data_IF_771120391452
#
_entry.id   IF_771120391452
#
_cell.length_a   1.000
_cell.length_b   1.000
_cell.length_c   1.000
_cell.angle_alpha   90.00
_cell.angle_beta   90.00
_cell.angle_gamma   90.00
#
_symmetry.space_group_name_H-M   'P 1'
#
loop_
_entity.id
_entity.type
_entity.pdbx_description
1 polymer ?
#
# COMPACT_ATOMS: atom_id res chain seq x y z
N UNK A 1 1.22 67.52 0.04
CA UNK A 1 1.22 68.21 1.39
C UNK A 1 -0.57 68.50 1.39
N UNK A 2 -1.58 67.80 2.69
CA UNK A 2 -1.45 67.37 3.23
C UNK A 2 -2.50 65.53 3.95
N UNK A 3 -2.36 64.66 3.95
CA UNK A 3 -2.22 64.19 5.46
C UNK A 3 -2.82 64.41 6.56
N UNK A 4 -4.70 63.94 6.31
CA UNK A 4 -4.88 64.33 7.39
C UNK A 4 -5.36 62.85 8.42
N UNK A 5 -5.43 62.44 9.16
CA UNK A 5 -5.10 61.47 10.19
C UNK A 5 -6.10 60.76 10.26
N UNK A 6 -5.84 59.76 10.19
CA UNK A 6 -7.00 58.28 10.13
C UNK A 6 -6.85 57.70 11.95
N UNK A 7 -5.99 57.87 12.34
CA UNK A 7 -5.26 57.62 13.77
C UNK A 7 -6.14 57.89 14.74
N UNK A 8 -7.76 58.94 14.51
CA UNK A 8 -8.34 59.36 15.60
C UNK A 8 -9.95 58.60 15.66
N UNK A 9 -9.63 57.71 15.14
CA UNK A 9 -11.16 56.79 14.56
C UNK A 9 -11.03 55.53 15.34
N UNK A 10 -9.92 55.16 16.20
CA UNK A 10 -9.69 53.78 16.69
C UNK A 10 -9.80 54.05 18.08
N UNK A 11 -10.19 55.05 18.52
CA UNK A 11 -10.09 54.94 20.12
C UNK A 11 -11.68 55.73 20.48
N UNK A 12 -12.85 54.95 20.47
CA UNK A 12 -13.93 55.64 21.44
C UNK A 12 -14.60 54.32 20.75
N UNK A 13 -14.91 53.69 20.61
CA UNK A 13 -16.35 52.37 21.01
C UNK A 13 -15.86 51.57 22.10
N UNK A 14 -15.52 51.52 23.04
CA UNK A 14 -14.96 50.93 24.49
C UNK A 14 -16.18 51.04 25.65
N UNK A 15 -17.15 49.91 25.74
CA UNK A 15 -17.95 49.83 26.52
C UNK A 15 -19.41 50.27 25.59
N UNK A 16 -20.31 49.53 25.56
CA UNK A 16 -20.69 48.29 26.42
C UNK A 16 -21.24 47.19 25.21
N UNK A 17 -20.57 46.66 24.94
CA UNK A 17 -21.06 44.89 24.86
C UNK A 17 -20.49 44.13 25.83
N UNK A 18 -21.06 44.01 26.43
CA UNK A 18 -20.75 42.64 27.32
C UNK A 18 -20.58 41.72 26.12
N UNK A 19 -19.19 40.94 25.78
CA UNK A 19 -19.04 39.71 24.75
C UNK A 19 -19.35 38.59 25.75
N UNK A 20 -20.33 38.14 25.62
CA UNK A 20 -20.25 37.08 26.07
C UNK A 20 -19.36 36.09 25.41
N UNK A 21 -18.51 36.15 25.90
CA UNK A 21 -17.62 34.96 25.93
C UNK A 21 -18.56 33.63 25.53
N UNK A 22 -18.96 33.85 24.40
CA UNK A 22 -19.71 32.71 23.86
C UNK A 22 -18.62 31.18 24.13
N UNK A 23 -18.94 30.39 25.17
CA UNK A 23 -18.50 29.34 25.35
C UNK A 23 -17.81 29.13 24.30
N UNK A 24 -16.47 28.69 23.46
CA UNK A 24 -16.24 28.11 22.83
C UNK A 24 -16.24 26.62 23.18
N UNK A 25 -17.37 26.19 22.53
CA UNK A 25 -17.16 24.47 23.06
C UNK A 25 -16.20 24.10 22.22
N UNK A 26 -14.84 23.24 21.98
CA UNK A 26 -14.40 22.65 21.33
C UNK A 26 -15.04 21.47 20.05
N UNK A 27 -15.14 21.22 18.97
CA UNK A 27 -15.47 20.67 18.25
C UNK A 27 -15.08 19.25 18.43
N UNK A 28 -13.62 19.20 18.87
CA UNK A 28 -12.79 17.98 18.95
C UNK A 28 -11.67 17.88 18.43
N UNK A 29 -11.77 18.74 17.35
CA UNK A 29 -10.85 18.56 16.05
C UNK A 29 -9.48 20.01 16.70
N UNK A 30 -8.08 19.97 16.41
CA UNK A 30 -7.43 20.56 15.81
C UNK A 30 -6.57 21.15 14.64
N UNK A 31 -6.50 22.37 14.22
CA UNK A 31 -4.82 22.54 13.39
C UNK A 31 -4.02 22.94 13.89
N UNK A 32 -2.90 22.26 14.56
CA UNK A 32 -1.30 22.85 14.51
C UNK A 32 -1.72 23.19 16.45
N UNK A 33 -2.71 22.29 16.77
CA UNK A 33 -2.72 22.42 18.38
C UNK A 33 -3.69 23.30 18.87
N UNK A 34 -4.22 24.02 17.93
CA UNK A 34 -5.60 25.19 18.22
C UNK A 34 -6.98 24.89 18.14
N UNK A 35 -7.75 24.15 18.88
CA UNK A 35 -9.07 23.62 18.56
C UNK A 35 -9.97 24.60 18.00
N UNK A 36 -10.64 23.85 17.23
CA UNK A 36 -11.49 24.25 16.46
C UNK A 36 -13.12 24.65 16.97
N UNK A 37 -13.55 25.63 17.30
CA UNK A 37 -15.18 25.97 18.22
C UNK A 37 -16.13 26.15 17.42
N UNK A 38 -17.19 25.82 18.33
CA UNK A 38 -18.78 25.80 17.89
C UNK A 38 -19.51 27.10 18.27
N UNK A 39 -18.66 28.09 18.86
CA UNK A 39 -19.60 29.03 19.36
C UNK A 39 -18.97 30.53 18.49
N UNK A 40 -17.92 30.32 17.46
CA UNK A 40 -17.58 31.29 16.53
C UNK A 40 -16.24 30.67 15.65
N UNK A 41 -16.03 31.61 14.64
CA UNK A 41 -14.66 31.06 13.81
C UNK A 41 -13.91 31.05 14.53
N UNK A 42 -12.87 29.81 14.36
CA UNK A 42 -11.68 29.67 14.32
C UNK A 42 -10.64 30.06 13.66
N UNK A 43 -9.57 30.50 13.81
CA UNK A 43 -8.10 31.07 12.54
C UNK A 43 -6.81 31.02 13.36
N UNK A 44 -6.48 31.28 11.93
CA UNK A 44 -4.98 30.99 11.80
C UNK A 44 -4.18 31.40 10.67
N UNK A 45 -3.02 30.90 10.47
CA UNK A 45 -2.07 31.30 9.30
C UNK A 45 -2.06 30.29 8.54
N UNK A 46 -3.28 30.66 7.30
CA UNK A 46 -3.44 29.81 6.20
C UNK A 46 -4.56 29.08 6.37
N UNK A 47 -5.75 29.44 7.18
CA UNK A 47 -6.95 28.45 7.62
C UNK A 47 -8.23 29.34 8.47
N UNK A 48 -8.95 28.79 8.31
CA UNK A 48 -10.74 29.53 8.69
C UNK A 48 -11.49 27.85 8.83
N UNK A 49 -11.89 28.43 10.23
CA UNK A 49 -12.56 27.32 10.62
C UNK A 49 -14.17 28.22 10.78
N UNK A 50 -15.23 27.82 10.30
CA UNK A 50 -16.42 28.68 9.67
C UNK A 50 -17.46 27.26 10.61
N UNK A 51 -17.45 27.48 12.12
CA UNK A 51 -18.80 26.14 12.64
C UNK A 51 -20.44 26.61 11.60
N UNK A 52 -20.70 28.01 11.43
CA UNK A 52 -21.73 27.98 10.17
C UNK A 52 -22.18 26.69 9.25
N UNK A 53 -20.76 26.60 8.36
CA UNK A 53 -20.78 25.64 7.21
C UNK A 53 -20.05 24.53 7.74
N UNK A 54 -19.29 24.21 9.02
CA UNK A 54 -18.95 23.00 9.68
C UNK A 54 -17.94 23.11 9.12
N UNK A 55 -17.12 24.31 8.06
CA UNK A 55 -15.81 24.04 6.97
C UNK A 55 -14.67 24.24 7.49
N UNK A 56 -13.63 23.62 7.75
CA UNK A 56 -12.21 24.03 7.86
C UNK A 56 -11.58 24.32 6.09
N UNK A 57 -11.63 25.46 6.18
CA UNK A 57 -10.66 25.64 4.50
C UNK A 57 -9.38 25.97 5.04
N UNK A 58 -8.52 25.51 4.18
CA UNK A 58 -7.05 25.25 4.26
C UNK A 58 -6.65 26.15 3.07
N UNK A 59 -6.34 27.61 3.30
CA UNK A 59 -5.96 28.35 1.74
C UNK A 59 -4.33 28.56 2.08
N UNK A 60 -3.62 28.41 2.61
CA UNK A 60 -2.35 28.14 2.81
C UNK A 60 -1.83 27.26 2.36
N UNK A 61 -0.17 27.30 2.54
CA UNK A 61 0.60 26.46 1.99
C UNK A 61 1.21 25.02 3.52
N UNK A 62 0.68 25.31 4.40
CA UNK A 62 1.05 25.30 5.66
C UNK A 62 2.40 24.72 6.16
N UNK A 63 2.57 24.02 6.93
CA UNK A 63 2.64 22.76 7.33
C UNK A 63 1.42 22.96 7.98
N UNK A 64 -0.06 21.89 8.18
CA UNK A 64 -0.96 21.87 9.28
C UNK A 64 -1.23 20.62 9.57
N UNK A 65 -1.23 20.12 10.67
CA UNK A 65 -1.98 19.30 11.63
C UNK A 65 -2.70 19.39 12.00
N UNK A 66 -3.64 18.08 11.00
CA UNK A 66 -4.98 17.92 11.96
C UNK A 66 -4.83 16.64 12.74
N UNK A 67 -5.71 16.57 13.71
CA UNK A 67 -5.73 16.31 15.02
C UNK A 67 -6.84 15.99 15.51
N UNK A 68 -7.61 14.92 16.29
CA UNK A 68 -8.58 14.81 16.86
C UNK A 68 -9.61 14.17 16.40
N UNK A 69 -11.40 13.84 16.78
CA UNK A 69 -12.34 13.66 16.84
C UNK A 69 -13.76 14.28 16.78
N UNK A 70 -14.22 13.54 15.22
CA UNK A 70 -15.37 14.65 15.26
C UNK A 70 -16.62 13.60 14.06
N UNK A 71 -17.20 12.74 15.09
CA UNK A 71 -18.00 11.73 14.55
C UNK A 71 -19.72 12.45 14.43
N UNK A 72 -19.36 13.50 14.46
CA UNK A 72 -21.23 14.37 14.84
C UNK A 72 -21.40 14.22 13.56
N UNK A 73 -20.46 14.83 12.53
CA UNK A 73 -20.06 15.89 10.94
C UNK A 73 -19.88 17.39 11.22
N UNK A 74 -19.91 17.40 12.76
CA UNK A 74 -19.38 19.25 12.72
C UNK A 74 -18.09 19.87 12.27
N UNK A 75 -17.32 19.00 11.71
CA UNK A 75 -16.10 19.39 10.97
C UNK A 75 -16.07 18.52 9.57
N UNK A 76 -15.66 19.47 8.65
CA UNK A 76 -14.80 18.66 7.02
C UNK A 76 -14.47 19.90 6.91
N UNK A 77 -13.11 18.99 5.82
CA UNK A 77 -12.30 20.13 5.44
C UNK A 77 -11.97 20.20 4.20
N UNK A 78 -11.51 21.26 3.94
CA UNK A 78 -11.76 21.77 1.95
C UNK A 78 -10.15 22.60 1.87
N UNK A 79 -9.58 21.67 1.49
CA UNK A 79 -8.41 22.63 0.60
C UNK A 79 -8.82 23.65 -0.77
N UNK A 80 -8.51 24.97 -0.63
CA UNK A 80 -9.05 25.63 -1.12
C UNK A 80 -8.23 25.53 -2.78
N UNK A 81 -9.04 26.24 -3.86
CA UNK A 81 -8.76 26.15 -5.17
C UNK A 81 -7.57 26.79 -5.48
N UNK A 82 -6.31 26.06 -6.49
CA UNK A 82 -5.17 26.30 -6.85
C UNK A 82 -4.33 26.12 -5.37
N UNK A 83 -4.65 26.21 -4.67
CA UNK A 83 -3.64 26.10 -3.37
C UNK A 83 -2.42 24.72 -3.26
N UNK A 84 -1.11 24.71 -2.94
CA UNK A 84 -0.56 23.13 -2.71
C UNK A 84 0.03 23.37 -1.01
N UNK A 85 -1.04 22.32 -0.98
CA UNK A 85 -0.85 22.56 0.75
C UNK A 85 -0.03 21.20 1.34
N UNK A 86 0.96 21.23 2.55
CA UNK A 86 1.55 20.16 3.30
C UNK A 86 0.28 20.08 4.82
N UNK A 87 0.19 18.86 4.23
CA UNK A 87 -0.99 18.28 5.82
C UNK A 87 -0.37 17.12 6.95
N UNK A 88 -0.77 17.01 7.57
CA UNK A 88 -0.74 16.18 8.59
C UNK A 88 -1.95 15.38 8.88
N UNK A 89 -1.86 14.70 9.39
CA UNK A 89 -2.86 13.52 9.84
C UNK A 89 -2.32 13.29 11.32
N UNK A 90 -2.52 13.43 12.33
CA UNK A 90 -2.49 12.83 13.67
C UNK A 90 -3.63 12.57 14.25
N UNK A 91 -3.28 11.22 14.37
CA UNK A 91 -4.93 10.64 15.25
C UNK A 91 -6.51 11.19 15.00
N UNK A 92 -6.62 11.30 13.33
CA UNK A 92 -7.51 12.08 12.99
C UNK A 92 -8.88 11.72 12.84
N UNK A 93 -9.74 11.41 13.17
CA UNK A 93 -10.92 10.86 12.88
C UNK A 93 -12.17 11.41 12.46
N UNK A 94 -12.48 11.67 11.30
CA UNK A 94 -13.53 12.68 10.81
C UNK A 94 -15.21 11.37 10.14
N UNK A 95 -16.33 12.17 10.57
CA UNK A 95 -17.12 11.34 10.41
C UNK A 95 -18.18 12.53 9.69
N UNK A 96 -18.47 12.66 8.49
CA UNK A 96 -19.18 13.57 7.40
C UNK A 96 -20.48 12.67 7.47
N UNK A 97 -21.71 13.49 8.12
CA UNK A 97 -22.97 12.71 8.67
C UNK A 97 -24.04 12.60 7.82
N UNK A 98 -23.95 13.75 6.26
CA UNK A 98 -25.18 14.33 5.66
C UNK A 98 -24.89 13.70 3.97
N UNK A 99 -25.67 13.66 3.51
CA UNK A 99 -25.50 13.85 1.85
C UNK A 99 -24.62 14.52 1.33
N UNK A 100 -23.49 14.84 0.52
CA UNK A 100 -22.91 15.49 -0.35
C UNK A 100 -21.78 15.73 0.35
N UNK A 101 -21.50 15.17 1.82
CA UNK A 101 -20.61 15.96 2.97
C UNK A 101 -19.41 15.29 2.55
N UNK A 102 -18.33 15.92 1.72
CA UNK A 102 -17.08 14.63 1.19
C UNK A 102 -16.23 15.09 3.47
N UNK A 103 -15.60 14.20 4.09
CA UNK A 103 -14.74 14.68 5.21
C UNK A 103 -13.28 15.47 4.67
N UNK A 104 -12.68 14.93 3.62
CA UNK A 104 -11.94 15.67 3.15
C UNK A 104 -12.21 15.79 1.47
N UNK A 105 -12.22 17.46 1.06
CA UNK A 105 -12.32 17.77 -0.59
C UNK A 105 -11.14 18.46 -1.21
N UNK A 106 -10.64 18.60 -2.18
CA UNK A 106 -9.63 19.34 -2.68
C UNK A 106 -10.48 19.55 -3.77
N UNK A 107 -10.16 21.47 -4.21
CA UNK A 107 -11.00 22.08 -4.75
C UNK A 107 -10.12 21.89 -6.18
N UNK A 108 -10.72 23.12 -7.00
CA UNK A 108 -10.24 22.43 -8.62
C UNK A 108 -8.79 23.02 -8.39
N UNK A 109 -7.78 22.15 -9.29
CA UNK A 109 -6.23 22.53 -9.23
C UNK A 109 -5.39 22.59 -7.83
N UNK A 110 -6.17 22.07 -6.76
CA UNK A 110 -5.36 21.66 -5.57
C UNK A 110 -4.43 20.17 -5.01
N UNK A 111 -3.16 20.90 -4.96
CA UNK A 111 -2.52 19.66 -4.75
C UNK A 111 -1.88 19.72 -3.08
N UNK A 112 -2.11 18.26 -2.39
CA UNK A 112 -1.77 17.92 -0.90
C UNK A 112 -0.45 17.23 -1.03
N UNK A 113 0.39 17.13 0.04
CA UNK A 113 0.98 16.29 0.02
C UNK A 113 0.71 16.18 2.03
N UNK A 114 0.41 14.87 2.17
CA UNK A 114 -0.15 14.49 3.30
C UNK A 114 0.42 13.51 3.79
N UNK A 115 0.98 13.64 5.75
CA UNK A 115 1.71 12.46 6.40
C UNK A 115 1.15 12.26 6.84
N UNK A 116 0.88 11.09 7.19
CA UNK A 116 0.04 10.17 8.26
C UNK A 116 0.95 9.67 9.23
N UNK A 117 0.33 10.55 10.75
CA UNK A 117 0.93 9.67 11.79
C UNK A 117 -0.27 9.34 12.72
N UNK A 118 0.20 7.72 13.52
CA UNK A 118 -0.87 7.69 14.23
C UNK A 118 -2.20 6.69 13.61
N UNK A 119 -3.30 6.79 13.87
CA UNK A 119 -4.56 6.35 13.38
C UNK A 119 -5.69 7.30 13.10
N UNK A 120 -5.59 7.15 11.19
CA UNK A 120 -6.53 8.60 10.75
C UNK A 120 -7.48 7.61 9.76
N UNK A 121 -8.97 8.07 10.60
CA UNK A 121 -9.65 7.26 9.97
C UNK A 121 -11.04 8.72 9.42
N UNK A 122 -11.16 8.84 8.03
CA UNK A 122 -12.30 9.72 7.22
C UNK A 122 -13.63 8.83 6.89
N UNK A 123 -14.65 9.14 6.64
CA UNK A 123 -16.12 8.87 6.09
C UNK A 123 -16.86 10.34 5.63
N UNK A 124 -17.09 10.39 4.94
CA UNK A 124 -17.88 10.73 4.21
C UNK A 124 -18.99 10.40 4.29
N UNK A 125 -20.48 11.20 3.93
CA UNK A 125 -21.45 10.98 3.48
C UNK A 125 -21.48 10.29 1.81
N UNK A 126 -23.18 10.64 1.56
CA UNK A 126 -23.71 9.51 0.27
C UNK A 126 -22.98 10.70 -1.07
N UNK A 127 -22.85 9.77 -1.92
CA UNK A 127 -22.39 10.50 -3.15
C UNK A 127 -20.65 11.24 -2.98
N UNK A 128 -20.08 11.13 -2.05
CA UNK A 128 -18.93 11.62 -1.65
C UNK A 128 -17.77 10.68 -1.70
N UNK A 129 -16.53 10.57 -2.02
CA UNK A 129 -15.33 9.87 -1.87
C UNK A 129 -14.76 10.31 0.00
N UNK A 130 -14.47 8.96 0.76
CA UNK A 130 -13.99 9.18 1.91
C UNK A 130 -12.76 10.60 1.61
N UNK A 131 -12.27 10.62 0.72
CA UNK A 131 -11.22 11.90 0.76
C UNK A 131 -11.37 11.87 -0.90
N UNK A 132 -12.01 13.30 -1.35
CA UNK A 132 -12.35 13.79 -3.00
C UNK A 132 -11.13 14.58 -3.48
N UNK A 133 -10.21 13.63 -4.39
CA UNK A 133 -9.24 13.36 -5.35
C UNK A 133 -10.27 13.51 -6.91
N UNK A 134 -11.28 14.33 -7.05
CA UNK A 134 -11.32 14.65 -8.35
C UNK A 134 -10.31 15.22 -9.42
N UNK A 135 -11.10 14.54 -10.97
CA UNK A 135 -10.30 14.95 -11.84
C UNK A 135 -9.56 15.73 -11.79
N UNK A 136 -8.07 16.56 -12.17
CA UNK A 136 -7.22 17.75 -12.06
C UNK A 136 -7.29 17.93 -10.67
N UNK A 137 -7.12 17.02 -9.46
CA UNK A 137 -6.72 17.52 -8.55
C UNK A 137 -5.50 16.27 -8.28
N UNK A 138 -4.89 16.82 -6.98
CA UNK A 138 -3.80 15.79 -6.82
C UNK A 138 -3.20 15.77 -4.97
N UNK A 139 -3.19 14.34 -5.30
CA UNK A 139 -3.17 13.91 -3.54
C UNK A 139 -1.84 13.27 -3.60
N UNK A 140 -0.72 13.30 -3.03
CA UNK A 140 0.07 13.01 -2.06
C UNK A 140 0.76 12.21 -0.90
N UNK A 141 0.62 10.87 -1.01
CA UNK A 141 0.73 10.07 0.43
C UNK A 141 1.92 9.51 0.99
N UNK A 142 2.04 9.94 2.27
CA UNK A 142 3.42 8.93 2.95
C UNK A 142 3.02 9.20 4.66
N UNK A 143 4.05 8.28 4.87
CA UNK A 143 3.86 8.13 6.56
C UNK A 143 4.96 9.00 7.28
N UNK A 144 4.72 10.14 8.56
CA UNK A 144 5.45 10.70 9.28
C UNK A 144 6.78 10.25 9.56
N UNK A 145 7.83 11.01 9.27
CA UNK A 145 9.39 10.52 9.14
C UNK A 145 9.79 9.53 10.39
N UNK A 146 8.81 10.26 11.96
CA UNK A 146 8.98 9.59 13.20
C UNK A 146 7.80 8.23 13.03
N UNK A 147 6.83 8.16 12.13
CA UNK A 147 5.96 6.77 12.65
C UNK A 147 5.78 6.33 10.93
N UNK A 148 6.74 4.87 10.84
CA UNK A 148 6.83 4.86 9.58
C UNK A 148 4.75 3.48 9.40
N UNK A 149 4.04 3.28 10.68
CA UNK A 149 3.04 2.94 10.27
C UNK A 149 1.66 3.95 10.42
N UNK A 150 1.96 5.02 9.93
CA UNK A 150 1.23 6.34 9.86
C UNK A 150 -0.21 5.55 9.45
N UNK A 151 -0.88 5.46 9.84
CA UNK A 151 -2.35 5.15 8.83
C UNK A 151 -3.34 5.79 8.58
N UNK A 152 -4.40 5.03 7.48
CA UNK A 152 -5.16 6.02 6.82
C UNK A 152 -6.50 5.37 6.72
N UNK A 153 -7.29 5.24 6.69
CA UNK A 153 -8.41 3.81 6.20
C UNK A 153 -9.89 5.71 6.21
N UNK A 154 -9.93 5.51 4.43
CA UNK A 154 -10.91 6.60 3.94
C UNK A 154 -12.06 5.44 3.64
N UNK A 155 -12.75 6.37 3.66
CA UNK A 155 -14.38 5.46 3.56
C UNK A 155 -15.03 6.37 2.38
N UNK A 156 -15.55 5.94 1.43
CA UNK A 156 -16.30 6.79 0.96
C UNK A 156 -18.30 6.41 1.00
N UNK A 157 -19.03 7.41 0.94
CA UNK A 157 -20.25 7.03 0.83
C UNK A 157 -20.98 6.07 -0.01
N UNK A 158 -21.92 5.97 -0.27
CA UNK A 158 -22.86 5.23 -1.54
C UNK A 158 -22.61 6.07 -2.72
N UNK A 159 -22.01 5.22 -3.51
CA UNK A 159 -21.38 5.89 -5.46
C UNK A 159 -20.14 6.62 -5.08
N UNK A 160 -19.97 6.77 -3.64
CA UNK A 160 -18.16 7.65 -3.67
C UNK A 160 -16.96 6.56 -3.43
N UNK A 161 -16.32 7.28 -4.12
CA UNK A 161 -14.89 6.19 -3.74
C UNK A 161 -14.19 6.17 -2.78
N UNK A 162 -13.23 5.28 -1.83
CA UNK A 162 -12.78 5.67 -0.64
C UNK A 162 -11.54 6.38 -1.42
N UNK A 163 -10.94 6.83 -2.46
CA UNK A 163 -10.35 7.63 -2.57
C UNK A 163 -10.05 8.21 -3.96
N UNK A 164 -10.57 9.14 -4.59
CA UNK A 164 -10.91 10.02 -5.62
C UNK A 164 -12.16 10.55 -5.93
N UNK A 165 -12.82 10.19 -6.66
CA UNK A 165 -14.05 11.12 -7.25
C UNK A 165 -15.30 10.62 -6.43
N UNK A 166 -16.35 11.14 -6.24
CA UNK A 166 -17.51 10.96 -5.90
C UNK A 166 -18.71 10.99 -6.77
N UNK A 167 -19.61 11.02 -6.79
CA UNK A 167 -20.99 10.12 -7.33
C UNK A 167 -20.93 10.95 -8.79
N UNK A 168 -20.75 10.19 -10.10
CA UNK A 168 -20.42 10.53 -11.28
C UNK A 168 -19.05 11.46 -11.73
N UNK A 169 -18.21 11.48 -10.40
CA UNK A 169 -17.13 12.25 -10.44
C UNK A 169 -15.93 11.32 -10.56
N UNK A 170 -15.33 11.69 -11.65
CA UNK A 170 -13.92 11.09 -12.46
C UNK A 170 -12.44 11.29 -10.95
N UNK A 171 -11.69 10.50 -10.67
CA UNK A 171 -10.46 10.21 -10.41
C UNK A 171 -9.79 11.43 -10.85
N UNK A 172 -8.94 11.96 -10.00
CA UNK A 172 -7.76 12.36 -10.11
C UNK A 172 -6.64 11.68 -9.74
N UNK A 173 -4.89 12.34 -9.71
CA UNK A 173 -3.93 11.79 -8.94
C UNK A 173 -3.56 11.63 -7.97
N UNK A 174 -3.35 10.50 -7.67
CA UNK A 174 -3.14 9.88 -6.21
C UNK A 174 -2.37 9.37 -6.60
N UNK A 175 -1.06 9.46 -5.45
CA UNK A 175 0.18 9.32 -5.03
C UNK A 175 0.56 8.48 -4.06
N UNK A 176 0.80 7.50 -3.82
CA UNK A 176 0.80 6.41 -2.67
C UNK A 176 2.77 6.06 -2.05
N UNK A 177 3.35 7.19 -1.64
CA UNK A 177 4.56 6.93 -1.18
C UNK A 177 5.09 5.98 0.21
N UNK A 178 4.19 6.15 1.23
CA UNK A 178 4.41 5.32 2.26
C UNK A 178 2.69 5.42 3.26
N UNK A 179 3.33 4.53 4.38
CA UNK A 179 2.24 4.57 5.11
C UNK A 179 1.16 3.08 5.05
N UNK A 180 0.25 3.10 5.67
CA UNK A 180 -0.95 2.20 5.94
C UNK A 180 -1.95 2.74 5.57
N UNK A 181 -2.60 2.44 4.04
CA UNK A 181 -3.59 2.54 3.21
C UNK A 181 -4.59 2.01 3.02
N UNK A 182 -6.15 1.93 3.27
CA UNK A 182 -7.28 1.45 3.44
C UNK A 182 -8.10 2.53 2.66
N UNK A 183 -8.04 1.85 1.52
CA UNK A 183 -9.73 2.60 1.02
C UNK A 183 -10.57 1.55 0.32
N UNK A 184 -11.51 1.86 1.00
CA UNK A 184 -12.80 1.37 0.70
C UNK A 184 -13.87 2.46 0.16
N UNK A 185 -14.40 1.89 -1.17
CA UNK A 185 -15.58 2.56 -2.04
C UNK A 185 -16.54 2.36 -1.57
N UNK A 186 -17.65 3.19 -1.58
CA UNK A 186 -19.12 2.60 -1.55
C UNK A 186 -19.95 1.88 -2.43
N UNK A 187 -21.02 1.28 -2.07
CA UNK A 187 -21.94 0.82 -3.49
C UNK A 187 -21.30 1.56 -4.77
N UNK A 188 -21.12 0.28 -5.79
CA UNK A 188 -20.86 0.83 -7.03
C UNK A 188 -19.92 1.87 -7.50
N UNK A 189 -18.86 1.97 -6.69
CA UNK A 189 -17.54 3.10 -6.81
C UNK A 189 -16.43 2.10 -6.66
N UNK A 190 -15.29 2.75 -6.86
CA UNK A 190 -14.04 2.20 -6.77
C UNK A 190 -13.28 2.63 -5.33
N UNK A 191 -12.45 1.18 -5.22
CA UNK A 191 -11.22 1.66 -3.82
C UNK A 191 -10.78 2.62 -3.59
N UNK A 192 -9.61 3.10 -4.96
CA UNK A 192 -9.34 3.88 -5.45
C UNK A 192 -9.57 4.34 -7.09
N UNK A 193 -10.12 5.64 -7.28
CA UNK A 193 -10.24 5.95 -8.49
C UNK A 193 -11.80 6.78 -8.70
N UNK A 194 -12.59 6.12 -9.51
CA UNK A 194 -14.18 7.03 -9.99
C UNK A 194 -15.39 6.64 -8.67
N UNK A 195 -15.95 7.70 -8.72
CA UNK A 195 -17.10 6.78 -8.39
C UNK A 195 -18.26 6.46 -9.12
N UNK A 196 -19.69 6.18 -9.25
CA UNK A 196 -20.61 5.34 -9.62
C UNK A 196 -20.46 6.47 -10.92
N UNK A 197 -20.29 5.92 -11.93
CA UNK A 197 -20.43 6.11 -13.33
C UNK A 197 -19.35 7.47 -13.62
N UNK A 198 -18.29 7.17 -12.72
CA UNK A 198 -17.18 8.27 -12.71
C UNK A 198 -15.95 7.55 -13.26
N UNK A 199 -15.48 8.00 -14.40
CA UNK A 199 -14.10 7.19 -14.78
C UNK A 199 -13.15 7.25 -13.78
N UNK A 200 -12.09 6.68 -13.94
CA UNK A 200 -10.88 6.39 -12.96
C UNK A 200 -9.65 7.05 -13.04
N UNK A 201 -9.03 7.36 -11.93
CA UNK A 201 -8.07 8.46 -12.08
C UNK A 201 -6.46 7.53 -12.49
N UNK A 202 -5.30 8.30 -12.15
CA UNK A 202 -4.30 7.87 -12.51
C UNK A 202 -3.88 7.70 -10.63
N UNK A 203 -3.51 6.40 -10.44
CA UNK A 203 -2.94 5.69 -8.85
C UNK A 203 -1.00 5.72 -9.53
N UNK A 204 -0.37 6.30 -8.69
CA UNK A 204 0.54 5.61 -8.84
C UNK A 204 1.32 5.28 -7.07
N UNK A 205 1.67 4.39 -6.97
CA UNK A 205 2.57 3.33 -5.69
C UNK A 205 3.92 2.96 -6.03
N UNK A 206 4.51 3.78 -5.07
CA UNK A 206 6.16 3.43 -4.81
C UNK A 206 6.82 2.89 -3.38
N UNK A 207 5.80 2.86 -2.54
CA UNK A 207 5.78 2.70 -1.21
C UNK A 207 5.11 1.98 -0.04
N UNK A 208 5.11 1.82 0.38
CA UNK A 208 3.57 1.75 1.32
C UNK A 208 3.09 0.40 1.40
N UNK A 209 1.90 0.41 2.26
CA UNK A 209 1.51 -1.27 2.61
C UNK A 209 -0.32 -0.44 2.03
N UNK A 210 -0.91 -0.81 0.96
CA UNK A 210 -2.12 -0.73 0.57
C UNK A 210 -3.41 -1.34 -0.30
N UNK A 211 -4.63 -1.38 0.96
CA UNK A 211 -5.69 -2.25 0.59
C UNK A 211 -6.67 -1.45 0.11
N UNK A 212 -7.01 -1.60 -0.97
CA UNK A 212 -8.49 -1.48 -2.08
C UNK A 212 -9.37 -2.41 -2.00
N UNK A 213 -10.76 -1.75 -1.74
CA UNK A 213 -12.04 -2.57 -1.81
C UNK A 213 -12.33 -1.39 -2.82
N UNK A 214 -13.37 -1.60 -3.66
CA UNK A 214 -14.55 -1.40 -4.13
C UNK A 214 -15.83 -1.89 -3.76
N UNK A 215 -16.85 -0.85 -3.72
CA UNK A 215 -18.51 -1.50 -3.42
C UNK A 215 -18.98 -2.36 -4.77
N UNK A 216 -19.85 -3.34 -4.32
CA UNK A 216 -20.56 -3.64 -5.56
C UNK A 216 -20.15 -3.50 -6.50
N UNK A 217 -20.11 -3.72 -7.81
CA UNK A 217 -19.89 -3.18 -9.25
C UNK A 217 -18.76 -2.21 -9.59
N UNK A 218 -18.16 -1.57 -8.92
CA UNK A 218 -17.14 -1.13 -9.25
C UNK A 218 -15.61 -1.79 -9.38
N UNK A 219 -14.75 -0.98 -9.40
CA UNK A 219 -13.09 -1.73 -9.56
C UNK A 219 -12.15 -1.13 -7.88
N UNK A 220 -11.51 -2.42 -7.69
CA UNK A 220 -11.02 -2.14 -6.34
C UNK A 220 -10.07 -0.35 -6.73
N UNK A 221 -9.39 -0.36 -7.67
CA UNK A 221 -8.47 0.19 -8.22
C UNK A 221 -8.99 0.40 -9.42
N UNK A 222 -9.56 2.00 -9.99
CA UNK A 222 -10.24 2.38 -11.52
C UNK A 222 -10.95 3.11 -11.34
N UNK A 223 -12.07 2.73 -12.66
CA UNK A 223 -13.22 3.55 -12.75
C UNK A 223 -14.24 2.82 -11.71
N UNK A 224 -15.43 3.96 -11.03
CA UNK A 224 -16.74 3.05 -10.87
C UNK A 224 -17.83 2.16 -11.78
N UNK A 225 -18.62 1.63 -11.48
CA UNK A 225 -19.50 0.98 -11.89
C UNK A 225 -20.09 1.82 -13.49
N UNK A 226 -20.38 1.55 -14.84
CA UNK A 226 -20.45 2.73 -16.01
C UNK A 226 -19.18 3.68 -15.84
N UNK A 227 -18.44 3.12 -15.09
CA UNK A 227 -17.39 4.55 -15.37
C UNK A 227 -16.33 4.35 -16.55
N UNK A 228 -15.93 5.36 -17.52
CA UNK A 228 -15.00 4.98 -18.53
C UNK A 228 -13.44 4.36 -18.03
N UNK A 229 -12.81 3.57 -18.33
CA UNK A 229 -11.54 3.32 -18.03
C UNK A 229 -10.55 4.45 -18.38
N UNK A 230 -9.60 4.76 -17.72
CA UNK A 230 -8.94 6.49 -17.78
C UNK A 230 -7.67 6.21 -16.62
N UNK A 231 -6.90 7.16 -17.19
CA UNK A 231 -5.68 7.33 -16.21
C UNK A 231 -5.12 6.07 -16.68
N UNK A 232 -4.09 5.84 -15.04
CA UNK A 232 -2.61 5.09 -15.73
C UNK A 232 -2.47 4.66 -14.14
N UNK A 233 -2.26 2.88 -13.67
CA UNK A 233 -1.82 2.28 -13.00
C UNK A 233 -0.36 2.44 -12.47
N UNK A 234 0.70 2.98 -12.07
CA UNK A 234 1.74 3.22 -12.28
C UNK A 234 2.32 2.38 -10.79
N UNK A 235 2.87 1.05 -10.40
CA UNK A 235 3.40 0.17 -9.59
C UNK A 235 4.96 0.24 -9.72
N UNK A 236 5.49 0.68 -8.70
CA UNK A 236 7.11 0.89 -8.70
C UNK A 236 7.23 0.11 -7.40
N UNK A 237 6.80 0.01 -6.45
CA UNK A 237 6.89 -0.41 -5.25
C UNK A 237 5.87 -0.37 -4.57
N UNK A 238 6.12 -1.22 -2.68
CA UNK A 238 4.48 -1.14 -2.20
C UNK A 238 4.38 -2.23 -1.99
N UNK A 239 3.26 -2.61 -1.20
CA UNK A 239 2.57 -3.88 -1.12
C UNK A 239 1.02 -3.26 -1.40
N UNK A 240 0.51 -3.90 -2.42
CA UNK A 240 -0.79 -3.78 -2.46
C UNK A 240 -1.91 -4.71 -2.85
N UNK A 241 -2.73 -4.81 -1.93
CA UNK A 241 -3.87 -5.84 -1.53
C UNK A 241 -4.69 -5.40 -2.57
N UNK A 242 -5.44 -6.21 -3.55
CA UNK A 242 -7.60 -5.62 -4.26
C UNK A 242 -8.04 -6.81 -3.30
N UNK A 243 -9.13 -6.36 -2.91
CA UNK A 243 -9.86 -7.35 -2.07
C UNK A 243 -10.83 -8.38 -3.53
N UNK A 244 -11.03 -7.58 -4.36
CA UNK A 244 -11.65 -8.66 -5.38
C UNK A 244 -11.21 -8.91 -6.71
N UNK A 245 -9.75 -8.60 -6.93
CA UNK A 245 -8.94 -8.61 -8.12
C UNK A 245 -9.37 -7.76 -9.07
N UNK A 246 -9.57 -6.28 -8.88
CA UNK A 246 -10.42 -5.92 -9.83
C UNK A 246 -9.72 -4.47 -10.24
N UNK A 247 -9.03 -4.23 -11.44
CA UNK A 247 -8.36 -3.31 -11.58
C UNK A 247 -8.34 -2.98 -12.88
N UNK A 248 -8.09 -1.48 -13.05
CA UNK A 248 -8.50 -1.02 -14.45
C UNK A 248 -7.69 0.73 -14.54
N UNK A 249 -6.96 1.22 -15.57
CA UNK A 249 -6.14 -0.14 -16.46
C UNK A 249 -5.21 -0.87 -15.66
N UNK A 250 -4.81 -1.90 -16.98
CA UNK A 250 -3.81 -3.14 -16.05
C UNK A 250 -2.66 -2.60 -15.78
N UNK A 251 -2.23 -2.40 -14.18
CA UNK A 251 -1.34 -1.69 -13.46
C UNK A 251 0.18 -2.28 -14.26
N UNK A 252 1.14 -1.41 -14.69
CA UNK A 252 2.53 -1.51 -15.08
C UNK A 252 3.82 -1.02 -14.46
N UNK A 253 4.73 -1.18 -14.30
CA UNK A 253 6.33 -0.03 -13.71
C UNK A 253 6.36 0.55 -14.93
N UNK A 254 5.38 1.38 -15.85
CA UNK A 254 6.34 2.30 -16.78
C UNK A 254 6.39 1.59 -18.03
N UNK A 255 7.25 0.83 -17.58
CA UNK A 255 7.88 0.58 -18.66
C UNK A 255 7.86 -1.61 -19.05
N UNK A 256 6.57 -2.22 -18.38
CA UNK A 256 5.97 -3.41 -18.45
C UNK A 256 4.78 -3.93 -17.84
N UNK A 257 3.89 -4.15 -18.63
CA UNK A 257 2.91 -5.31 -17.08
C UNK A 257 3.66 -5.68 -15.89
N UNK A 258 2.92 -5.78 -15.05
CA UNK A 258 2.94 -5.77 -13.44
C UNK A 258 2.03 -7.05 -12.92
N UNK A 259 2.33 -7.70 -12.37
CA UNK A 259 1.46 -8.96 -12.10
C UNK A 259 1.56 -8.84 -10.12
N UNK A 260 0.08 -9.40 -9.61
CA UNK A 260 0.50 -9.64 -7.97
C UNK A 260 0.91 -10.59 -7.70
N UNK A 261 2.89 -10.87 -7.00
CA UNK A 261 3.15 -11.86 -6.80
C UNK A 261 2.99 -11.56 -4.94
N UNK A 262 1.78 -12.77 -4.31
CA UNK A 262 1.61 -12.96 -3.02
C UNK A 262 2.50 -13.95 -2.23
N UNK A 263 3.40 -13.09 -1.37
CA UNK A 263 4.66 -13.73 -0.72
C UNK A 263 3.38 -13.69 1.19
N UNK A 264 3.14 -15.12 1.24
CA UNK A 264 3.09 -15.79 2.41
C UNK A 264 3.43 -16.03 3.63
N UNK A 265 3.15 -16.33 5.02
CA UNK A 265 3.91 -17.00 5.81
C UNK A 265 4.46 -15.67 6.26
N UNK A 266 3.92 -14.93 6.41
CA UNK A 266 4.85 -13.59 7.74
C UNK A 266 4.24 -13.80 8.75
N UNK A 267 4.92 -12.78 9.88
CA UNK A 267 3.58 -12.56 10.70
C UNK A 267 2.83 -11.46 10.42
N UNK A 268 1.46 -11.81 11.13
CA UNK A 268 0.28 -10.86 10.48
C UNK A 268 0.33 -9.55 11.36
N UNK A 269 0.38 -8.37 10.61
CA UNK A 269 0.34 -7.01 11.00
C UNK A 269 2.09 -6.73 11.20
N UNK A 270 2.70 -7.50 11.19
CA UNK A 270 4.38 -7.19 11.37
C UNK A 270 4.35 -6.59 10.14
N UNK A 271 5.80 -5.63 10.88
CA UNK A 271 6.65 -4.64 9.46
C UNK A 271 7.91 -5.91 8.76
N UNK A 272 7.93 -5.50 7.57
CA UNK A 272 8.19 -6.71 6.32
C UNK A 272 9.13 -5.85 6.03
N UNK A 273 10.89 -6.33 6.28
CA UNK A 273 11.66 -6.28 5.90
C UNK A 273 12.31 -7.08 5.10
N UNK A 274 12.17 -6.20 3.60
CA UNK A 274 13.02 -7.00 2.47
C UNK A 274 14.74 -7.30 2.84
N UNK A 275 15.33 -8.08 2.76
CA UNK A 275 16.77 -7.70 3.26
C UNK A 275 17.43 -6.99 1.61
N UNK A 276 18.27 -6.20 1.94
CA UNK A 276 19.49 -5.92 1.18
C UNK A 276 20.37 -6.03 0.75
N UNK A 277 21.24 -6.43 -0.47
CA UNK A 277 20.78 -6.27 -1.51
C UNK A 277 19.34 -7.19 -1.58
N UNK A 278 18.04 -6.69 -2.40
CA UNK A 278 17.12 -8.00 -2.87
C UNK A 278 17.63 -8.09 -4.03
N UNK A 279 18.55 -9.37 -4.28
CA UNK A 279 19.50 -10.12 -4.63
C UNK A 279 18.61 -10.01 -6.16
N UNK A 280 17.39 -9.91 -6.24
CA UNK A 280 16.72 -10.18 -7.83
C UNK A 280 15.42 -8.99 -7.66
N UNK A 281 15.00 -8.50 -6.53
CA UNK A 281 14.08 -7.58 -7.07
C UNK A 281 14.61 -6.52 -7.92
N UNK A 282 13.31 -5.53 -8.89
CA UNK A 282 14.10 -4.76 -9.56
C UNK A 282 14.31 -3.64 -8.57
N UNK A 283 16.05 -2.98 -9.13
CA UNK A 283 16.07 -1.57 -8.24
C UNK A 283 15.50 -0.73 -8.01
N UNK A 284 14.34 -0.64 -8.71
CA UNK A 284 13.30 0.35 -8.88
C UNK A 284 12.32 0.07 -7.86
N UNK A 285 12.19 -0.90 -6.86
CA UNK A 285 11.11 -1.39 -6.98
C UNK A 285 11.04 -1.01 -4.93
N UNK A 286 10.24 -0.10 -4.49
CA UNK A 286 10.09 0.68 -3.42
C UNK A 286 10.08 0.00 -2.18
N UNK A 287 10.78 -0.78 -1.48
CA UNK A 287 10.63 -1.87 -0.72
C UNK A 287 9.89 -0.92 1.12
N UNK A 288 9.59 0.38 1.31
CA UNK A 288 9.85 0.81 2.08
C UNK A 288 8.30 0.79 2.95
N UNK A 289 7.84 0.84 4.30
CA UNK A 289 7.00 0.91 4.86
C UNK A 289 6.06 -0.26 4.55
N UNK A 290 6.35 -1.40 4.57
CA UNK A 290 5.80 -2.90 3.80
C UNK A 290 5.48 -3.32 5.26
N UNK A 291 4.22 -4.00 5.58
CA UNK A 291 3.39 -4.52 6.61
C UNK A 291 2.39 -5.62 5.83
N UNK A 292 2.54 -6.77 6.92
CA UNK A 292 1.90 -7.80 6.60
C UNK A 292 0.88 -7.66 6.76
N UNK A 293 -0.73 -8.47 5.99
CA UNK A 293 -2.28 -8.06 6.60
C UNK A 293 -2.26 -8.96 7.17
N UNK A 294 -3.14 -9.39 7.71
CA UNK A 294 -4.44 -9.91 9.08
C UNK A 294 -3.69 -11.16 8.91
N UNK A 295 -3.83 -12.03 7.42
CA UNK A 295 -3.15 -13.44 7.11
C UNK A 295 -1.58 -13.28 6.67
N UNK A 296 -1.06 -12.61 7.28
CA UNK A 296 0.23 -12.79 6.94
C UNK A 296 1.17 -12.82 5.85
N UNK A 297 0.50 -11.90 4.95
CA UNK A 297 0.85 -11.63 3.15
C UNK A 297 1.02 -10.34 3.36
N UNK A 298 2.41 -10.06 2.30
CA UNK A 298 2.01 -8.86 1.58
C UNK A 298 2.19 -8.86 -0.31
N UNK A 299 1.91 -8.20 -1.06
CA UNK A 299 1.61 -8.05 -2.39
C UNK A 299 2.36 -7.46 -3.15
N UNK A 300 3.33 -8.09 -3.90
CA UNK A 300 4.36 -7.26 -4.74
C UNK A 300 4.03 -7.62 -5.83
N UNK A 301 4.04 -6.04 -7.02
CA UNK A 301 3.42 -6.16 -8.14
C UNK A 301 4.47 -6.15 -9.08
N UNK A 302 5.02 -6.86 -10.02
CA UNK A 302 6.29 -7.27 -10.77
C UNK A 302 5.81 -7.74 -12.08
N UNK A 303 7.27 -7.01 -12.73
CA UNK A 303 6.74 -7.53 -14.07
C UNK A 303 7.24 -9.08 -14.57
N UNK A 304 7.00 -9.53 -15.45
CA UNK A 304 7.59 -11.26 -15.96
C UNK A 304 9.16 -11.12 -15.80
N UNK A 305 9.23 -12.39 -14.71
CA UNK A 305 10.54 -12.58 -14.61
C UNK A 305 10.93 -13.70 -13.51
N UNK A 306 12.14 -14.14 -13.53
CA UNK A 306 12.43 -15.04 -12.15
C UNK A 306 12.51 -13.98 -10.86
N UNK A 307 12.08 -14.07 -9.34
CA UNK A 307 12.48 -13.31 -8.53
C UNK A 307 13.07 -14.36 -7.19
N UNK A 308 14.22 -13.94 -6.78
CA UNK A 308 14.45 -14.07 -5.20
C UNK A 308 15.07 -13.41 -4.83
N UNK A 309 14.17 -13.24 -3.01
CA UNK A 309 14.51 -11.75 -2.52
C UNK A 309 14.10 -12.94 -0.48
N UNK A 310 14.62 -11.96 0.16
CA UNK A 310 14.42 -12.50 1.57
C UNK A 310 13.55 -11.30 1.92
N UNK A 311 12.82 -11.99 2.95
CA UNK A 311 11.43 -11.14 3.47
C UNK A 311 11.35 -11.53 5.42
N UNK A 312 11.99 -10.73 6.05
CA UNK A 312 12.00 -10.93 7.58
C UNK A 312 12.81 -12.49 7.73
N UNK A 313 14.10 -12.55 7.20
CA UNK A 313 14.35 -13.68 7.21
C UNK A 313 13.90 -15.30 6.22
N UNK A 314 13.05 -15.15 5.58
CA UNK A 314 12.55 -15.79 5.27
C UNK A 314 12.74 -16.02 2.96
N UNK A 315 13.73 -17.01 2.62
CA UNK A 315 13.87 -16.82 1.53
C UNK A 315 12.52 -17.15 1.10
N UNK A 316 12.12 -16.39 -0.55
CA UNK A 316 11.11 -16.54 -1.63
C UNK A 316 12.01 -16.80 -2.46
N UNK A 317 11.38 -17.58 -3.73
CA UNK A 317 11.30 -17.41 -4.76
C UNK A 317 10.42 -17.24 -5.40
N UNK A 318 9.70 -16.18 -6.86
CA UNK A 318 8.50 -16.27 -7.45
C UNK A 318 9.35 -16.58 -9.43
N UNK A 319 8.47 -17.06 -9.97
CA UNK A 319 8.24 -16.98 -11.31
C UNK A 319 7.00 -16.24 -11.79
N UNK A 320 7.00 -14.99 -12.40
CA UNK A 320 5.92 -14.11 -12.99
C UNK A 320 6.19 -14.90 -14.77
N UNK A 321 5.17 -15.08 -14.67
CA UNK A 321 4.88 -15.54 -16.59
C UNK A 321 3.28 -15.15 -16.70
N UNK A 322 2.93 -13.52 -16.92
CA UNK A 322 1.30 -13.46 -17.75
C UNK A 322 0.36 -13.21 -16.56
N UNK A 323 0.30 -14.35 -15.66
CA UNK A 323 -0.27 -14.12 -14.53
C UNK A 323 -0.17 -13.93 -13.16
N UNK A 324 -0.59 -13.84 -11.98
CA UNK A 324 -0.79 -13.54 -10.79
C UNK A 324 -0.24 -15.11 -10.21
N UNK A 325 0.76 -15.00 -9.08
CA UNK A 325 1.47 -16.23 -8.54
C UNK A 325 1.54 -15.72 -6.98
N UNK A 326 2.02 -16.82 -6.18
CA UNK A 326 2.14 -17.31 -4.89
C UNK A 326 3.92 -17.54 -4.64
N UNK A 327 4.25 -16.46 -4.14
CA UNK A 327 6.17 -17.12 -3.68
C UNK A 327 6.38 -18.18 -3.00
N UNK A 328 7.23 -19.26 -3.46
CA UNK A 328 7.39 -20.35 -2.66
C UNK A 328 8.86 -19.78 -1.62
N UNK A 329 8.67 -20.42 -0.33
CA UNK A 329 9.68 -20.12 0.43
C UNK A 329 10.82 -21.27 -0.22
N UNK A 330 12.09 -20.36 -0.52
CA UNK A 330 13.31 -20.95 -0.96
C UNK A 330 13.87 -22.34 0.27
N UNK A 331 13.47 -23.47 -0.30
CA UNK A 331 14.74 -24.61 0.50
C UNK A 331 15.78 -24.21 -0.09
N UNK A 332 16.80 -24.22 0.49
CA UNK A 332 18.35 -24.07 -0.01
C UNK A 332 18.60 -25.47 -0.65
N UNK A 333 18.63 -25.62 -2.11
CA UNK A 333 19.13 -27.04 -2.19
C UNK A 333 20.79 -27.14 -1.52
N UNK A 334 20.52 -28.15 -1.21
CA UNK A 334 22.10 -28.35 -0.88
C UNK A 334 23.52 -27.43 -1.91
N UNK A 335 23.83 -27.12 -1.87
CA UNK A 335 24.66 -26.32 -2.62
C UNK A 335 26.45 -27.49 -2.84
N UNK A 336 26.51 -27.83 -3.97
CA UNK A 336 27.57 -28.80 -4.41
C UNK A 336 28.58 -27.56 -4.65
N UNK A 337 29.78 -27.61 -3.96
CA UNK A 337 30.76 -26.91 -3.76
C UNK A 337 31.08 -26.19 -4.96
N UNK A 338 31.33 -25.03 -5.12
CA UNK A 338 31.83 -24.08 -5.96
C UNK A 338 33.18 -24.49 -6.52
N UNK A 339 34.16 -24.77 -5.92
CA UNK A 339 35.32 -25.03 -6.41
C UNK A 339 35.80 -26.52 -7.74
N UNK A 340 34.44 -26.88 -8.36
CA UNK A 340 34.90 -27.98 -9.38
C UNK A 340 35.14 -29.40 -8.61
N UNK A 341 34.90 -29.88 -7.65
CA UNK A 341 35.48 -30.78 -6.84
C UNK A 341 33.89 -31.50 -7.08
N UNK A 342 33.22 -31.77 -8.42
CA UNK A 342 32.44 -32.98 -8.70
C UNK A 342 33.66 -34.20 -8.32
N UNK A 343 32.66 -35.00 -7.16
CA UNK A 343 33.55 -35.69 -6.21
C UNK A 343 33.94 -36.71 -7.33
N UNK A 344 35.44 -36.64 -6.95
CA UNK A 344 35.93 -37.84 -8.08
C UNK A 344 36.10 -39.04 -7.08
N UNK A 345 35.58 -40.75 -7.56
CA UNK A 345 35.46 -41.03 -6.49
C UNK A 345 35.94 -42.56 -6.99
N UNK A 346 36.79 -43.35 -6.59
CA UNK A 346 37.38 -44.76 -6.97
C UNK A 346 36.80 -45.77 -6.23
N UNK A 347 35.64 -46.36 -6.45
CA UNK A 347 34.87 -47.44 -5.80
C UNK A 347 33.44 -47.62 -6.55
N UNK A 348 33.07 -48.70 -6.05
CA UNK A 348 31.85 -49.42 -6.74
C UNK A 348 30.34 -49.22 -6.27
N UNK A 349 30.14 -48.51 -5.09
CA UNK A 349 29.01 -48.06 -3.97
C UNK A 349 28.97 -46.41 -3.48
N UNK A 350 28.58 -45.99 -3.83
CA UNK A 350 28.16 -44.65 -2.89
C UNK A 350 27.38 -44.46 -1.92
N UNK A 351 27.24 -43.74 -0.75
CA UNK A 351 26.46 -42.96 0.02
C UNK A 351 26.47 -41.27 -0.21
N UNK A 352 24.84 -41.29 -0.91
CA UNK A 352 25.44 -39.73 -0.67
C UNK A 352 23.96 -38.51 0.58
N UNK A 353 24.83 -37.76 1.04
CA UNK A 353 24.21 -37.29 2.22
C UNK A 353 23.91 -35.73 1.88
N UNK A 354 22.56 -35.81 2.20
CA UNK A 354 21.70 -34.43 2.49
C UNK A 354 21.64 -33.88 3.81
N UNK A 355 22.45 -32.70 4.35
CA UNK A 355 22.51 -32.39 5.67
C UNK A 355 21.10 -31.34 5.61
N UNK A 356 20.56 -30.92 6.28
CA UNK A 356 18.72 -30.68 6.59
C UNK A 356 17.41 -30.95 6.08
N UNK A 357 17.54 -32.40 6.12
CA UNK A 357 16.21 -32.34 4.95
C UNK A 357 15.20 -31.89 5.79
N UNK A 358 14.16 -31.80 5.22
CA UNK A 358 13.06 -30.86 5.90
C UNK A 358 12.29 -32.50 5.69
N UNK A 359 11.36 -32.51 7.16
CA UNK A 359 10.27 -33.83 7.19
C UNK A 359 9.39 -33.41 5.72
N UNK A 360 8.64 -34.51 5.46
CA UNK A 360 7.52 -34.63 4.66
C UNK A 360 7.80 -34.05 3.00
N UNK A 361 9.64 -33.68 2.76
CA UNK A 361 9.95 -33.29 1.64
C UNK A 361 10.59 -34.60 0.78
N UNK A 362 9.96 -34.62 -0.55
CA UNK A 362 10.59 -35.61 -1.28
C UNK A 362 11.98 -34.61 -2.01
N UNK A 363 13.26 -36.04 -1.92
CA UNK A 363 14.28 -35.48 -2.35
C UNK A 363 14.79 -36.53 -3.85
N UNK A 364 14.25 -36.35 -4.75
CA UNK A 364 15.03 -37.27 -5.63
C UNK A 364 16.59 -36.89 -6.07
N UNK A 365 17.22 -38.03 -6.33
CA UNK A 365 18.38 -38.09 -7.04
C UNK A 365 18.37 -38.69 -8.59
N UNK A 366 19.58 -37.41 -9.13
CA UNK A 366 19.27 -37.99 -10.59
C UNK A 366 20.71 -38.07 -11.00
N UNK A 367 21.12 -38.75 -11.53
CA UNK A 367 22.58 -39.08 -12.51
C UNK A 367 22.56 -38.38 -14.36
N UNK A 368 23.69 -38.32 -14.24
CA UNK A 368 23.99 -38.56 -15.95
C UNK A 368 25.42 -38.69 -16.18
N UNK A 369 26.25 -39.31 -17.12
CA UNK A 369 27.08 -39.46 -17.72
C UNK A 369 27.98 -38.38 -18.00
N UNK A 370 27.76 -37.45 -18.32
CA UNK A 370 27.85 -35.92 -19.25
C UNK A 370 27.55 -34.93 -18.77
N UNK A 371 28.27 -33.77 -17.89
CA UNK A 371 27.83 -32.77 -17.50
C UNK A 371 26.78 -32.15 -19.02
N UNK A 372 25.99 -31.43 -18.36
CA UNK A 372 24.91 -30.76 -19.29
C UNK A 372 24.06 -31.54 -20.55
N UNK A 373 24.01 -33.20 -20.15
CA UNK A 373 23.54 -34.08 -20.36
C UNK A 373 21.98 -34.33 -20.02
N UNK A 374 21.14 -35.24 -20.50
CA UNK A 374 19.71 -35.33 -19.85
C UNK A 374 20.38 -36.39 -18.22
N UNK A 375 19.08 -36.00 -17.15
CA UNK A 375 19.48 -36.25 -16.47
C UNK A 375 18.47 -37.53 -15.84
N UNK A 376 18.83 -38.72 -15.76
CA UNK A 376 18.36 -39.72 -15.13
C UNK A 376 17.95 -39.96 -14.11
N UNK A 377 16.51 -40.39 -13.68
CA UNK A 377 15.90 -40.28 -11.88
C UNK A 377 16.70 -41.78 -11.41
N UNK A 378 17.23 -41.43 -10.39
CA UNK A 378 17.94 -42.99 -9.35
C UNK A 378 17.22 -43.12 -8.34
N UNK A 379 16.98 -42.62 -7.65
CA UNK A 379 16.09 -42.68 -6.16
C UNK A 379 15.13 -41.79 -5.69
N UNK A 380 14.33 -41.56 -5.28
CA UNK A 380 13.06 -41.12 -4.34
C UNK A 380 13.46 -41.70 -3.13
N UNK A 381 13.36 -40.55 -1.94
CA UNK A 381 13.06 -40.74 -0.39
C UNK A 381 12.78 -39.55 -0.15
N UNK A 382 11.33 -39.82 0.76
CA UNK A 382 10.90 -38.88 0.98
C UNK A 382 11.77 -38.81 3.20
N UNK A 383 11.98 -37.77 3.40
CA UNK A 383 13.01 -37.63 4.55
C UNK A 383 11.31 -37.61 5.63
N UNK A 384 11.85 -38.14 6.55
CA UNK A 384 10.65 -38.83 7.57
C UNK A 384 10.80 -37.89 9.08
N UNK A 385 11.72 -37.07 9.37
CA UNK A 385 12.24 -36.08 10.33
C UNK A 385 12.74 -35.18 9.72
N UNK A 386 13.04 -33.62 10.55
CA UNK A 386 13.79 -33.16 10.02
C UNK A 386 15.62 -33.40 10.26
N UNK A 387 16.49 -33.10 9.62
CA UNK A 387 17.98 -33.47 10.02
C UNK A 387 18.63 -34.72 8.76
N UNK A 388 18.94 -35.31 9.14
CA UNK A 388 20.10 -36.00 7.74
C UNK A 388 19.23 -36.73 7.16
N UNK A 389 19.46 -36.50 5.81
CA UNK A 389 18.92 -37.93 4.61
C UNK A 389 20.40 -38.23 3.79
N UNK A 390 20.30 -39.70 3.79
CA UNK A 390 21.31 -40.66 3.45
C UNK A 390 20.48 -41.50 1.93
N UNK A 391 20.65 -41.25 0.72
CA UNK A 391 20.83 -42.15 -0.68
C UNK A 391 21.52 -42.96 -0.05
N UNK A 392 21.67 -44.10 -0.06
CA UNK A 392 22.76 -45.70 -0.18
C UNK A 392 22.51 -46.20 -1.41
N UNK A 393 23.74 -47.11 -1.71
CA UNK A 393 23.81 -47.86 -2.20
C UNK A 393 23.82 -47.25 -3.93
N UNK A 394 23.71 -46.45 -4.08
CA UNK A 394 24.41 -45.44 -5.63
C UNK A 394 25.51 -46.32 -6.24
N UNK A 395 25.44 -46.66 -7.50
CA UNK A 395 26.31 -47.22 -8.42
C UNK A 395 27.28 -45.89 -9.16
N UNK A 396 28.05 -45.79 -8.58
CA UNK A 396 29.23 -45.01 -9.64
C UNK A 396 29.90 -45.64 -10.36
N UNK A 397 29.13 -46.12 -11.28
CA UNK A 397 29.56 -46.64 -12.81
C UNK A 397 29.77 -45.63 -13.71
N UNK A 398 31.15 -46.15 -15.19
CA UNK A 398 31.31 -44.83 -15.65
C UNK A 398 30.09 -44.62 -16.37
N UNK A 399 28.63 -44.76 -16.46
CA UNK A 399 27.57 -44.26 -17.13
C UNK A 399 27.28 -43.40 -16.11
N UNK A 400 27.59 -43.05 -14.53
CA UNK A 400 26.97 -42.13 -13.70
C UNK A 400 27.69 -41.34 -12.76
N UNK A 401 28.45 -40.48 -13.42
CA UNK A 401 29.74 -39.62 -12.88
C UNK A 401 29.42 -38.57 -12.67
N UNK A 402 27.82 -37.95 -12.58
CA UNK A 402 27.46 -36.54 -12.22
C UNK A 402 26.45 -36.91 -11.44
N UNK A 403 25.86 -35.92 -10.64
CA UNK A 403 24.78 -36.57 -9.55
C UNK A 403 24.02 -34.91 -8.87
N UNK A 404 22.71 -35.15 -8.95
CA UNK A 404 22.16 -33.77 -8.66
C UNK A 404 20.97 -34.41 -7.75
N UNK A 405 20.74 -33.31 -6.62
CA UNK A 405 19.28 -33.81 -5.65
C UNK A 405 18.34 -33.03 -6.23
N UNK A 406 17.03 -32.98 -6.10
CA UNK A 406 16.11 -32.41 -6.25
C UNK A 406 14.79 -32.41 -5.04
N UNK A 407 14.30 -31.61 -4.57
CA UNK A 407 14.10 -31.24 -3.27
C UNK A 407 12.49 -30.97 -3.87
N UNK A 408 11.40 -31.55 -3.51
CA UNK A 408 9.80 -31.58 -3.72
C UNK A 408 8.95 -31.83 -2.92
N UNK A 409 7.73 -31.20 -2.93
CA UNK A 409 6.43 -31.73 -2.13
C UNK A 409 5.52 -32.83 -2.55
N UNK A 410 6.19 -33.14 -3.47
CA UNK A 410 5.32 -34.42 -4.32
C UNK A 410 6.39 -35.79 -4.82
N UNK A 411 5.78 -36.84 -5.38
CA UNK A 411 6.88 -37.54 -5.84
C UNK A 411 6.87 -36.79 -7.58
N UNK A 412 8.09 -37.15 -8.24
CA UNK A 412 7.87 -37.12 -9.60
C UNK A 412 7.19 -37.88 -10.37
N UNK A 413 6.70 -37.40 -11.92
CA UNK A 413 5.99 -38.70 -12.45
C UNK A 413 7.17 -39.00 -13.41
#
# INVERSE_FOLDING_TARGET
MNKHDWSRFLAAVAATFAAVAASAIPVGVTVNGTPLDSGGPSYGAGWLYDPGSSTLFLFGTGPFTLSGINVIGGVRVVISESVTSMVAFSNLTLRATGDNRCAFALETNACVSLFLAGENTLMSGENRAGIEVAAGRTLSVTHASDDAMGSLTAMGGDYGAGIGGGDQGAGGTVTINGGMVVANGGLSSAGIGGGWSGAGGTVTVSGGTVFAQSGAGGTDIGSGYNGAISGANLFTGGSIRLANDTITPAPSNGTARVWCVTVPGLTPGAAVEIALPAENLPAYFGVNGLFADAVGCIYLWLPDGDYAFTANNIDYTATVDGAAVTASVSVDAPLFATDGTALVFDGVLLSIKITNAQNGVMYTLYATDTLGGSWILEQVVQAQADGDLVFENISASPTKRFFKVRASASSPQ
#
